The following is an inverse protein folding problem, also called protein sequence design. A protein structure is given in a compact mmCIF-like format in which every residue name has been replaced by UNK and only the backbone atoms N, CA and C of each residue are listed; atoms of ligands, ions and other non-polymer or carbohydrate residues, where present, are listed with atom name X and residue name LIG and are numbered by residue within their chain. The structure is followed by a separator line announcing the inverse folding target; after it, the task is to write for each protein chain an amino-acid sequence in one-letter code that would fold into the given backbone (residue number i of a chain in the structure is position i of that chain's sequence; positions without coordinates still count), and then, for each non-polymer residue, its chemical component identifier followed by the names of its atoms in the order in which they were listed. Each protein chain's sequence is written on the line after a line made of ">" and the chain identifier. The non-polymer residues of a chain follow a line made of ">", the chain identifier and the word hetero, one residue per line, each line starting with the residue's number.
data_IF_086945397212
#
_entry.id   IF_086945397212
#
_cell.length_a   1.000
_cell.length_b   1.000
_cell.length_c   1.000
_cell.angle_alpha   90.00
_cell.angle_beta   90.00
_cell.angle_gamma   90.00
#
_symmetry.space_group_name_H-M   'P 1'
#
loop_
_entity.id
_entity.type
_entity.pdbx_description
1 polymer ?
#
# COMPACT_ATOMS: atom_id res chain seq x y z
N UNK A 1 12.09 -19.22 19.75
CA UNK A 1 11.76 -19.86 18.56
C UNK A 1 12.30 -18.91 17.26
N UNK A 2 12.60 -19.40 16.23
CA UNK A 2 13.03 -19.02 15.14
C UNK A 2 11.49 -18.28 14.31
N UNK A 3 12.00 -16.41 14.41
CA UNK A 3 10.95 -15.88 14.00
C UNK A 3 10.66 -16.24 12.51
N UNK A 4 11.40 -16.67 11.46
CA UNK A 4 11.50 -16.95 10.43
C UNK A 4 11.26 -17.99 10.07
N UNK A 5 11.03 -19.45 10.60
CA UNK A 5 10.47 -20.24 10.77
C UNK A 5 9.25 -20.10 10.82
N UNK A 6 8.65 -19.14 12.36
CA UNK A 6 7.20 -18.92 12.53
C UNK A 6 6.64 -18.48 11.61
N UNK A 7 6.69 -17.15 11.01
CA UNK A 7 6.33 -16.50 10.00
C UNK A 7 6.40 -17.34 8.78
N UNK A 8 7.21 -18.46 8.26
CA UNK A 8 7.08 -19.28 7.15
C UNK A 8 5.79 -20.34 7.37
N UNK A 9 5.38 -20.63 8.73
CA UNK A 9 4.49 -21.73 8.74
C UNK A 9 3.06 -20.95 9.05
N UNK A 10 3.11 -19.33 9.22
CA UNK A 10 1.94 -18.44 9.50
C UNK A 10 1.58 -18.02 7.79
N UNK A 11 2.48 -17.75 7.27
CA UNK A 11 2.08 -17.84 5.44
C UNK A 11 1.43 -18.56 5.05
N UNK A 12 2.06 -20.06 5.43
CA UNK A 12 1.70 -21.05 4.77
C UNK A 12 -0.16 -21.68 5.06
N UNK A 13 -0.37 -21.39 6.78
CA UNK A 13 -1.80 -21.49 7.03
C UNK A 13 -2.22 -20.27 6.41
N UNK A 14 -1.86 -19.46 6.25
CA UNK A 14 -2.78 -17.93 5.58
C UNK A 14 -3.38 -18.64 4.00
N UNK A 15 -2.28 -19.33 3.64
CA UNK A 15 -1.91 -19.75 1.85
C UNK A 15 -3.27 -20.83 1.78
N UNK A 16 -3.57 -21.65 3.12
CA UNK A 16 -4.35 -22.46 3.20
C UNK A 16 -5.55 -22.32 3.83
N UNK A 17 -6.14 -20.69 4.06
CA UNK A 17 -7.08 -20.65 4.52
C UNK A 17 -7.21 -20.78 6.26
N UNK A 18 -6.65 -20.93 6.62
CA UNK A 18 -6.64 -21.27 8.37
C UNK A 18 -5.98 -20.37 8.72
N UNK A 19 -7.16 -19.23 8.63
CA UNK A 19 -6.96 -18.00 9.93
C UNK A 19 -6.49 -18.28 11.29
N UNK A 20 -7.24 -18.99 12.20
CA UNK A 20 -6.90 -19.97 13.47
C UNK A 20 -5.62 -19.94 13.63
N UNK A 21 -5.50 -21.45 12.71
CA UNK A 21 -3.74 -21.64 12.90
C UNK A 21 -2.79 -20.64 12.69
N UNK A 22 -3.22 -19.83 11.78
CA UNK A 22 -1.76 -18.53 11.33
C UNK A 22 -2.03 -17.50 12.66
N UNK A 23 -2.86 -17.29 13.29
CA UNK A 23 -3.39 -16.59 14.30
C UNK A 23 -2.42 -17.13 15.46
N UNK A 24 -2.56 -18.16 15.95
CA UNK A 24 -1.63 -18.88 16.65
C UNK A 24 -0.30 -19.27 16.23
N UNK A 25 0.34 -19.36 15.21
CA UNK A 25 2.00 -19.00 15.10
C UNK A 25 1.95 -17.90 15.49
N UNK A 26 1.41 -16.78 14.89
CA UNK A 26 2.05 -15.16 15.31
C UNK A 26 1.91 -14.90 16.89
N UNK A 27 0.84 -15.78 17.28
CA UNK A 27 1.02 -15.29 18.81
C UNK A 27 2.49 -15.98 19.66
N UNK A 28 2.98 -17.15 18.61
CA UNK A 28 4.53 -17.15 19.26
C UNK A 28 5.75 -16.54 18.95
N UNK A 29 5.70 -15.21 18.27
CA UNK A 29 6.10 -14.57 17.65
C UNK A 29 6.99 -13.98 18.65
N UNK A 30 7.94 -13.48 18.88
CA UNK A 30 9.07 -12.46 19.69
C UNK A 30 8.85 -11.68 19.38
N UNK A 31 9.13 -10.50 20.28
CA UNK A 31 9.02 -8.70 19.70
C UNK A 31 9.86 -8.77 18.88
N UNK A 32 8.91 -7.78 17.78
CA UNK A 32 10.19 -7.68 16.28
C UNK A 32 10.69 -6.56 15.94
N UNK A 33 10.51 -5.20 17.05
CA UNK A 33 10.84 -4.03 17.25
C UNK A 33 12.08 -4.13 16.38
N UNK A 34 12.91 -4.84 16.60
CA UNK A 34 14.24 -4.64 16.11
C UNK A 34 14.78 -5.69 15.32
N UNK A 35 13.64 -6.17 14.72
CA UNK A 35 14.42 -6.90 13.59
C UNK A 35 14.35 -6.76 12.05
N UNK A 36 14.84 -6.94 11.12
CA UNK A 36 14.95 -6.36 9.63
C UNK A 36 13.71 -6.19 9.35
N UNK A 37 13.74 -5.35 8.76
CA UNK A 37 12.46 -4.59 8.03
C UNK A 37 11.68 -5.65 7.28
N UNK A 38 12.59 -6.38 6.62
CA UNK A 38 12.06 -7.67 5.85
C UNK A 38 11.01 -8.42 6.86
N UNK A 39 11.54 -9.07 8.03
CA UNK A 39 10.70 -9.57 9.15
C UNK A 39 9.61 -8.98 9.39
N UNK A 40 9.72 -7.49 9.76
CA UNK A 40 8.70 -6.70 10.24
C UNK A 40 7.57 -6.70 9.43
N UNK A 41 7.86 -6.55 7.85
CA UNK A 41 7.06 -6.14 6.95
C UNK A 41 6.06 -7.79 7.32
N UNK A 42 6.91 -8.91 6.55
CA UNK A 42 6.12 -10.27 6.63
C UNK A 42 4.76 -10.08 7.55
N UNK A 43 5.27 -9.94 9.37
CA UNK A 43 4.37 -9.76 10.43
C UNK A 43 3.40 -8.51 9.80
N UNK A 44 3.94 -7.17 9.58
CA UNK A 44 2.48 -6.55 9.11
C UNK A 44 1.28 -7.25 7.76
N UNK A 45 2.26 -8.00 6.65
CA UNK A 45 1.50 -8.34 5.81
C UNK A 45 0.51 -9.41 6.17
N UNK A 46 1.22 -10.56 6.92
CA UNK A 46 0.22 -11.61 7.71
C UNK A 46 -0.97 -11.06 8.22
N UNK A 47 -0.79 -9.80 9.05
CA UNK A 47 -1.81 -9.31 10.38
C UNK A 47 -2.50 -8.67 8.92
N UNK A 48 -2.10 -7.97 7.91
CA UNK A 48 -3.38 -7.56 7.08
C UNK A 48 -4.26 -8.43 6.30
N UNK A 49 -3.44 -9.52 6.03
CA UNK A 49 -4.09 -10.44 5.30
C UNK A 49 -4.87 -11.57 6.07
N UNK A 50 -4.75 -11.56 7.70
CA UNK A 50 -6.25 -12.35 8.16
C UNK A 50 -7.13 -10.98 8.73
N UNK A 51 -6.75 -10.07 8.03
CA UNK A 51 -8.58 -8.59 8.78
C UNK A 51 -7.43 -8.53 9.92
N UNK A 52 -6.75 -8.64 10.48
CA UNK A 52 -6.13 -7.34 11.91
C UNK A 52 -6.04 -6.67 11.60
N UNK A 53 -6.89 -5.49 11.21
CA UNK A 53 -6.38 -4.27 10.46
C UNK A 53 -5.72 -3.53 11.06
N UNK A 54 -6.15 -3.24 12.52
CA UNK A 54 -5.70 -2.24 13.54
C UNK A 54 -3.86 -2.55 13.79
N UNK A 55 -4.47 -4.18 13.87
CA UNK A 55 -2.78 -4.54 14.14
C UNK A 55 -1.89 -4.21 13.13
N UNK A 56 -2.17 -4.75 12.08
CA UNK A 56 -1.46 -4.22 10.92
C UNK A 56 -0.81 -2.51 10.83
N UNK A 57 -2.27 -1.94 10.78
CA UNK A 57 -2.01 -0.75 10.84
C UNK A 57 -0.49 0.12 12.33
N UNK A 58 -0.79 -0.46 13.42
CA UNK A 58 0.57 -0.32 14.43
C UNK A 58 1.44 -0.93 13.58
N UNK A 59 2.27 -2.28 12.81
CA UNK A 59 2.79 -2.95 12.48
C UNK A 59 3.62 -1.35 11.48
N UNK A 60 2.79 -1.42 10.50
CA UNK A 60 3.30 -0.25 9.31
C UNK A 60 3.29 1.18 10.00
N UNK A 61 2.54 1.48 10.82
CA UNK A 61 2.85 2.95 11.18
C UNK A 61 4.27 3.04 12.21
N UNK A 62 4.77 1.75 12.61
CA UNK A 62 6.19 1.74 13.45
C UNK A 62 6.96 1.45 11.93
N UNK A 63 7.02 0.49 11.25
CA UNK A 63 7.77 0.17 10.04
C UNK A 63 8.06 1.30 8.76
N UNK A 64 6.95 1.96 8.47
CA UNK A 64 7.51 3.11 7.37
C UNK A 64 8.09 4.28 8.05
N UNK A 65 8.12 4.94 8.66
CA UNK A 65 9.18 5.72 9.42
C UNK A 65 10.78 4.93 9.40
N UNK A 66 10.85 3.71 9.68
CA UNK A 66 12.18 3.06 9.91
C UNK A 66 12.60 2.94 8.53
N UNK A 67 11.67 2.62 7.48
CA UNK A 67 12.37 2.38 6.10
C UNK A 67 12.73 3.40 5.47
N UNK A 68 12.01 4.57 5.56
CA UNK A 68 12.18 6.56 5.48
C UNK A 68 13.27 6.84 5.78
N UNK A 69 13.93 6.24 6.56
CA UNK A 69 15.13 6.76 7.76
C UNK A 69 16.55 6.17 7.19
N UNK A 70 16.46 4.89 6.45
CA UNK A 70 17.63 4.19 5.66
C UNK A 70 17.38 4.28 4.41
N UNK A 71 18.68 4.36 3.33
CA UNK A 71 19.27 4.30 2.41
C UNK A 71 18.13 3.47 1.31
N UNK A 72 18.40 4.14 0.13
CA UNK A 72 17.33 3.34 -0.71
C UNK A 72 17.83 2.02 -0.78
N UNK A 73 16.81 1.27 -0.37
CA UNK A 73 17.16 -0.22 -0.67
C UNK A 73 16.26 -1.17 -1.37
N UNK A 74 16.51 -2.65 -1.44
CA UNK A 74 15.12 -3.18 -2.21
C UNK A 74 14.05 -3.74 -0.75
N UNK A 75 15.01 -3.50 0.51
CA UNK A 75 13.92 -4.04 1.58
C UNK A 75 13.32 -3.23 1.84
N UNK A 76 14.04 -1.34 1.42
CA UNK A 76 13.08 -0.43 2.31
C UNK A 76 11.98 -0.13 1.58
N UNK A 77 12.25 -0.76 -0.11
CA UNK A 77 11.45 -0.20 -1.06
C UNK A 77 9.97 -0.62 -0.86
N UNK A 78 10.25 -2.38 -0.64
CA UNK A 78 9.06 -3.42 -0.22
C UNK A 78 8.27 -2.65 0.68
N UNK A 79 8.61 -2.41 1.81
CA UNK A 79 8.04 -1.78 2.88
C UNK A 79 6.89 -0.92 2.65
N UNK A 80 7.92 0.13 1.46
CA UNK A 80 7.39 1.68 1.38
C UNK A 80 5.99 0.90 0.39
N UNK A 81 6.41 0.51 -0.82
CA UNK A 81 5.24 0.16 -1.10
C UNK A 81 4.34 -1.22 -0.87
N UNK A 82 4.62 -1.88 0.00
CA UNK A 82 3.32 -2.64 1.10
C UNK A 82 2.79 -1.54 1.87
N UNK A 83 3.14 -1.11 2.45
CA UNK A 83 2.69 0.40 3.57
C UNK A 83 1.50 1.13 2.63
N UNK A 84 2.18 1.43 1.34
CA UNK A 84 1.51 2.02 0.90
C UNK A 84 -0.13 1.61 0.46
N UNK A 85 0.03 0.47 0.11
CA UNK A 85 -1.02 -0.44 -0.67
C UNK A 85 -2.17 -0.46 0.31
N UNK A 86 -1.03 -0.75 1.89
CA UNK A 86 -2.40 -1.15 2.74
C UNK A 86 -2.99 0.14 3.26
N UNK A 87 -2.26 1.61 3.38
CA UNK A 87 -2.83 2.66 3.93
C UNK A 87 -4.30 3.09 2.48
N UNK A 88 -3.86 2.80 1.62
CA UNK A 88 -4.97 2.96 0.44
C UNK A 88 -5.87 1.96 0.70
N UNK A 89 -5.47 0.94 0.91
CA UNK A 89 -6.91 0.09 1.13
C UNK A 89 -7.76 0.50 3.04
N UNK A 90 -6.89 0.84 3.68
CA UNK A 90 -7.46 1.25 4.71
C UNK A 90 -8.20 2.35 4.73
N UNK A 91 -7.95 3.33 3.55
CA UNK A 91 -9.03 4.42 3.49
C UNK A 91 -8.04 5.64 3.59
N UNK A 92 -7.02 5.61 3.64
CA UNK A 92 -6.25 6.71 3.59
C UNK A 92 -5.52 6.96 2.36
N UNK A 93 -6.11 7.22 1.39
CA UNK A 93 -4.86 7.29 0.39
C UNK A 93 -4.59 8.76 0.15
N UNK A 94 -4.71 10.02 0.59
CA UNK A 94 -3.62 10.85 0.85
C UNK A 94 -2.10 10.29 1.42
N UNK A 95 -2.12 9.83 2.83
CA UNK A 95 -0.94 8.81 3.13
C UNK A 95 -0.48 8.05 2.29
N UNK A 96 -1.30 7.22 1.42
CA UNK A 96 -0.70 6.03 0.59
C UNK A 96 0.09 7.00 -0.55
N UNK A 97 -0.31 8.39 -1.02
CA UNK A 97 0.07 8.93 -1.96
C UNK A 97 1.79 9.35 -1.85
N UNK A 98 1.82 9.52 -0.42
CA UNK A 98 2.79 10.02 0.37
C UNK A 98 3.84 9.21 0.11
N UNK A 99 3.30 8.08 0.66
CA UNK A 99 4.16 7.07 0.96
C UNK A 99 4.94 6.35 -0.62
N UNK A 100 4.10 6.17 -1.68
CA UNK A 100 4.37 6.10 -2.50
C UNK A 100 5.43 6.71 -3.27
N UNK A 101 5.64 8.15 -3.25
CA UNK A 101 6.75 9.38 -3.60
C UNK A 101 8.11 8.84 -2.76
N UNK A 102 8.37 8.02 -1.76
CA UNK A 102 9.14 7.76 -1.13
C UNK A 102 9.31 5.90 -1.66
N UNK A 103 8.32 5.34 -1.49
CA UNK A 103 8.45 3.76 -2.59
C UNK A 103 9.42 4.20 -3.76
N UNK A 104 8.89 5.62 -4.61
CA UNK A 104 9.99 5.85 -5.89
C UNK A 104 11.23 5.80 -5.45
N UNK A 105 11.90 6.44 -4.59
CA UNK A 105 13.12 6.84 -3.84
C UNK A 105 14.08 5.88 -3.56
N UNK A 106 13.28 4.85 -3.22
CA UNK A 106 13.39 3.60 -2.05
C UNK A 106 14.07 2.54 -3.78
N UNK A 107 13.18 2.75 -4.68
CA UNK A 107 13.36 1.36 -5.11
C UNK A 107 14.02 2.07 -6.49
N UNK A 108 14.51 3.00 -6.27
CA UNK A 108 15.74 3.59 -7.89
C UNK A 108 14.34 4.20 -8.82
N UNK A 109 13.50 4.61 -8.89
CA UNK A 109 12.34 4.93 -9.90
C UNK A 109 12.98 6.36 -10.45
N UNK A 110 13.34 7.15 -8.75
CA UNK A 110 14.04 8.25 -8.88
C UNK A 110 14.66 8.72 -7.77
N UNK A 111 15.64 9.80 -8.19
CA UNK A 111 16.78 9.68 -7.08
C UNK A 111 16.33 11.15 -6.30
N UNK A 112 14.95 11.60 -6.35
CA UNK A 112 14.61 12.99 -5.80
C UNK A 112 13.21 12.36 -5.83
N UNK A 113 12.50 12.91 -4.60
CA UNK A 113 11.24 13.11 -3.89
C UNK A 113 10.31 14.07 -4.98
N UNK A 114 9.23 13.30 -5.56
CA UNK A 114 8.18 14.21 -6.50
C UNK A 114 7.45 14.98 -5.04
N UNK A 115 7.87 16.29 -6.29
CA UNK A 115 7.23 17.27 -5.36
C UNK A 115 5.48 17.55 -5.61
N UNK A 116 5.21 17.74 -7.10
CA UNK A 116 4.30 17.79 -7.27
C UNK A 116 3.50 16.54 -8.51
N UNK A 117 2.25 16.56 -8.60
CA UNK A 117 1.74 15.82 -8.96
C UNK A 117 2.11 15.68 -10.50
N UNK A 118 2.58 16.14 -11.13
CA UNK A 118 3.10 16.22 -13.13
C UNK A 118 4.31 15.61 -12.84
N UNK A 119 5.07 15.43 -11.80
CA UNK A 119 6.68 14.76 -11.70
C UNK A 119 5.80 13.70 -11.14
N UNK A 120 5.31 13.42 -10.16
CA UNK A 120 4.38 12.48 -9.72
C UNK A 120 4.13 10.75 -10.69
N UNK A 121 3.33 11.83 -11.41
CA UNK A 121 2.51 11.02 -12.56
C UNK A 121 3.39 10.36 -13.79
N UNK A 122 4.69 11.36 -14.49
CA UNK A 122 5.54 11.00 -15.11
C UNK A 122 5.96 10.30 -14.99
N UNK A 123 6.35 10.06 -13.13
CA UNK A 123 7.01 8.68 -13.05
C UNK A 123 6.49 7.66 -13.15
N UNK A 124 4.79 7.37 -12.64
CA UNK A 124 4.30 6.65 -13.16
C UNK A 124 4.19 5.44 -14.65
N UNK A 125 4.96 6.63 -15.65
CA UNK A 125 4.62 5.48 -16.73
C UNK A 125 5.86 4.81 -16.77
N UNK A 126 5.62 3.60 -17.50
CA UNK A 126 6.28 2.33 -17.73
C UNK A 126 7.68 2.53 -18.28
N UNK A 127 8.48 1.99 -17.70
CA UNK A 127 9.91 2.39 -17.94
C UNK A 127 10.59 0.59 -18.88
N UNK A 128 10.68 -0.03 -20.34
CA UNK A 128 11.65 -0.90 -20.36
C UNK A 128 12.74 -1.54 -19.75
N UNK A 129 13.34 -0.84 -19.10
CA UNK A 129 14.63 -0.83 -18.14
C UNK A 129 14.09 -1.07 -16.58
N UNK A 130 12.93 -0.95 -16.50
CA UNK A 130 12.84 -1.24 -15.03
C UNK A 130 12.88 -2.73 -14.37
N UNK A 131 13.48 -3.24 -13.45
CA UNK A 131 13.13 -4.58 -12.68
C UNK A 131 12.00 -4.69 -12.30
N UNK A 132 11.39 -5.82 -11.72
CA UNK A 132 10.28 -6.21 -11.02
C UNK A 132 9.74 -4.95 -9.91
N UNK A 133 10.44 -4.58 -9.18
CA UNK A 133 10.07 -3.89 -7.79
C UNK A 133 10.21 -2.26 -8.52
N UNK A 134 10.81 -1.93 -8.97
CA UNK A 134 10.36 -0.34 -10.30
C UNK A 134 8.97 -0.07 -10.68
N UNK A 135 9.06 -1.46 -12.00
CA UNK A 135 7.95 -1.80 -12.36
C UNK A 135 6.37 -1.71 -11.39
N UNK A 136 7.06 -2.70 -10.07
CA UNK A 136 5.82 -2.79 -9.26
C UNK A 136 5.17 -1.42 -8.67
N UNK A 137 6.23 -0.80 -8.63
CA UNK A 137 6.26 0.97 -7.30
C UNK A 137 5.29 1.77 -8.72
N UNK A 138 6.10 1.64 -9.98
CA UNK A 138 5.47 2.55 -10.69
C UNK A 138 3.53 2.24 -11.29
N UNK A 139 2.90 0.86 -11.42
CA UNK A 139 2.29 0.41 -11.59
C UNK A 139 1.08 0.76 -10.56
N UNK A 140 1.32 0.47 -9.16
CA UNK A 140 0.96 0.55 -7.64
C UNK A 140 0.62 1.97 -7.89
N UNK A 141 1.65 2.69 -7.76
CA UNK A 141 1.02 4.45 -7.40
C UNK A 141 0.40 4.91 -8.62
N UNK A 142 0.44 4.38 -9.86
CA UNK A 142 -0.27 4.94 -11.41
C UNK A 142 -1.86 4.26 -11.15
N UNK A 143 -2.02 3.10 -10.29
CA UNK A 143 -3.68 2.68 -10.10
C UNK A 143 -4.13 4.04 -8.36
N UNK A 144 -3.06 3.73 -7.85
CA UNK A 144 -3.79 4.78 -6.65
C UNK A 144 -4.14 5.79 -7.28
N UNK A 145 -3.41 6.94 -8.01
CA UNK A 145 -3.59 7.88 -8.75
C UNK A 145 -5.14 8.03 -9.65
N UNK A 146 -5.16 6.91 -10.42
CA UNK A 146 -6.02 6.82 -11.21
C UNK A 146 -7.33 6.83 -10.35
N UNK A 147 -7.26 6.35 -9.21
CA UNK A 147 -8.77 5.89 -8.34
C UNK A 147 -8.70 7.40 -7.77
N UNK A 148 -8.28 7.85 -7.65
CA UNK A 148 -8.36 9.28 -6.84
C UNK A 148 -9.12 10.76 -7.59
N UNK A 149 -8.35 10.52 -8.86
CA UNK A 149 -9.00 10.92 -10.10
C UNK A 149 -10.16 10.68 -10.65
N UNK A 150 -10.53 9.38 -10.15
CA UNK A 150 -12.27 8.90 -10.93
C UNK A 150 -13.04 9.27 -9.30
N UNK A 151 -12.44 9.28 -8.42
CA UNK A 151 -13.68 9.81 -6.87
C UNK A 151 -13.84 11.03 -6.73
N UNK A 152 -12.74 11.78 -7.63
CA UNK A 152 -12.88 13.59 -7.46
C UNK A 152 -13.65 14.06 -8.41
N UNK A 153 -13.53 13.01 -9.61
CA UNK A 153 -14.70 13.27 -10.39
C UNK A 153 -16.28 12.51 -10.44
N UNK A 154 -16.22 11.59 -9.83
CA UNK A 154 -18.05 11.19 -9.30
C UNK A 154 -17.96 12.16 -8.37
N UNK A 155 -17.38 12.57 -7.13
CA UNK A 155 -18.11 13.66 -6.68
C UNK A 155 -18.04 14.92 -7.18
N UNK A 156 -17.63 15.43 -8.06
CA UNK A 156 -18.00 16.48 -8.82
C UNK A 156 -19.25 16.32 -9.35
N UNK A 157 -19.22 15.38 -10.14
CA UNK A 157 -20.47 15.12 -11.07
C UNK A 157 -21.77 14.95 -10.28
N UNK A 158 -21.60 14.57 -9.06
CA UNK A 158 -22.92 14.33 -8.28
C UNK A 158 -23.16 15.37 -7.32
N UNK A 159 -22.60 16.16 -7.01
CA UNK A 159 -22.27 17.74 -6.72
C UNK A 159 -22.88 19.35 -7.58
N UNK A 160 -22.72 18.76 -8.87
CA UNK A 160 -22.92 19.64 -9.99
C UNK A 160 -24.21 19.29 -10.44
N UNK A 161 -24.50 17.63 -10.15
CA UNK A 161 -25.95 17.18 -10.57
C UNK A 161 -26.96 17.48 -9.42
N UNK A 162 -26.44 17.71 -8.19
CA UNK A 162 -27.75 17.83 -7.55
C UNK A 162 -28.26 19.39 -7.95
N UNK A 163 -27.50 20.06 -8.29
CA UNK A 163 -28.17 21.85 -8.55
C UNK A 163 -29.27 21.59 -9.21
N UNK A 164 -29.13 20.20 -10.14
CA UNK A 164 -30.67 20.04 -11.25
C UNK A 164 -31.47 19.10 -10.85
N UNK A 165 -31.43 18.42 -9.53
CA UNK A 165 -32.25 17.28 -9.11
C UNK A 165 -31.75 16.23 -9.18
N UNK A 166 -31.86 15.27 -8.02
CA UNK A 166 -31.44 14.10 -7.90
C UNK A 166 -31.49 12.80 -8.63
N UNK A 167 -32.55 13.44 -9.68
CA UNK A 167 -32.76 11.97 -10.45
C UNK A 167 -31.33 11.94 -11.73
N UNK A 168 -30.95 13.10 -11.87
CA UNK A 168 -29.60 13.60 -13.06
C UNK A 168 -28.37 12.84 -11.86
N UNK A 169 -28.49 12.66 -10.94
CA UNK A 169 -27.50 12.37 -9.91
C UNK A 169 -27.58 10.93 -10.13
N UNK A 170 -28.16 10.23 -9.73
CA UNK A 170 -28.17 8.74 -9.92
C UNK A 170 -27.91 8.12 -11.29
N UNK A 171 -28.57 8.87 -12.20
CA UNK A 171 -28.47 8.82 -13.53
C UNK A 171 -26.83 8.86 -13.90
N UNK A 172 -26.05 10.03 -13.54
CA UNK A 172 -24.66 9.89 -13.79
C UNK A 172 -23.96 8.85 -13.33
N UNK A 173 -24.26 8.95 -11.92
CA UNK A 173 -23.75 7.56 -10.62
C UNK A 173 -23.08 6.56 -11.76
N UNK A 174 -24.80 5.96 -11.76
CA UNK A 174 -24.94 4.35 -12.91
C UNK A 174 -23.86 4.43 -13.76
N UNK A 175 -24.11 5.75 -14.53
CA UNK A 175 -23.48 5.79 -16.02
C UNK A 175 -21.74 5.35 -15.62
N UNK A 176 -20.91 5.80 -14.74
CA UNK A 176 -19.78 5.86 -14.41
C UNK A 176 -19.24 4.59 -13.54
N UNK A 177 -20.07 4.22 -13.07
CA UNK A 177 -19.46 2.45 -12.61
C UNK A 177 -19.16 1.44 -13.55
N UNK A 178 -20.23 1.66 -14.70
CA UNK A 178 -20.36 0.77 -16.00
C UNK A 178 -19.41 1.03 -16.72
#
# INVERSE_FOLDING_TARGET
>A
ANADAILGLTEVDIAAGDKAAARSQLAKLPATDNASLNTQRRVALAQAQLGDTAAAQQTFNKLIPQAKSQPPSMESAMVLRDGAKFEAQAGDPKQALETYKDAMVASGVTTTRPQDNDTFTRLTRNDEKDDWLKRGVRSDAADLYRQQDLNVTLEHDYWGSSGTGGYSDLKAHTTMLQ
#
